data_IF_079606694409
#
_entry.id   IF_079606694409
#
_cell.length_a   1.000
_cell.length_b   1.000
_cell.length_c   1.000
_cell.angle_alpha   90.00
_cell.angle_beta   90.00
_cell.angle_gamma   90.00
#
_symmetry.space_group_name_H-M   'P 1'
#
loop_
_entity.id
_entity.type
_entity.pdbx_description
1 polymer ?
#
# COMPACT_ATOMS: atom_id res chain seq x y z
N UNK A 1 33.44 -23.17 22.94
CA UNK A 1 32.89 -21.49 23.61
C UNK A 1 32.00 -21.16 22.24
N UNK A 2 32.51 -21.21 20.91
CA UNK A 2 31.68 -20.71 19.80
C UNK A 2 30.46 -21.14 19.70
N UNK A 3 30.00 -21.90 20.02
CA UNK A 3 28.24 -22.30 20.16
C UNK A 3 27.29 -21.43 21.15
N UNK A 4 27.89 -21.40 22.32
CA UNK A 4 27.27 -20.12 23.56
C UNK A 4 27.34 -19.12 23.26
N UNK A 5 27.93 -18.56 22.66
CA UNK A 5 28.07 -17.30 22.21
C UNK A 5 27.02 -17.05 21.26
N UNK A 6 27.21 -18.33 19.83
CA UNK A 6 26.03 -17.67 18.90
C UNK A 6 24.69 -17.74 19.41
N UNK A 7 24.15 -19.21 20.36
CA UNK A 7 22.97 -19.13 20.63
C UNK A 7 22.32 -17.85 21.63
N UNK A 8 23.39 -17.19 22.36
CA UNK A 8 23.11 -15.65 22.64
C UNK A 8 22.80 -14.72 21.71
N UNK A 9 23.48 -14.31 20.92
CA UNK A 9 22.95 -13.68 19.68
C UNK A 9 21.80 -13.65 18.98
N UNK A 10 21.97 -15.12 19.00
CA UNK A 10 20.55 -15.54 18.20
C UNK A 10 19.04 -15.20 19.43
N UNK A 11 19.49 -15.37 20.25
CA UNK A 11 18.35 -14.78 20.66
C UNK A 11 17.81 -13.18 21.31
N UNK A 12 19.09 -12.91 21.86
CA UNK A 12 18.81 -10.79 21.57
C UNK A 12 18.28 -10.69 20.44
N UNK A 13 18.80 -11.02 19.00
CA UNK A 13 18.34 -10.91 17.76
C UNK A 13 16.80 -11.16 17.57
N UNK A 14 16.21 -12.53 17.71
CA UNK A 14 15.11 -12.69 17.55
C UNK A 14 14.05 -11.96 18.82
N UNK A 15 14.57 -11.63 19.77
CA UNK A 15 13.97 -10.51 20.73
C UNK A 15 13.93 -9.35 20.33
N UNK A 16 14.75 -8.49 19.82
CA UNK A 16 14.97 -7.01 18.87
C UNK A 16 13.96 -7.40 17.67
N UNK A 17 13.87 -8.16 16.35
CA UNK A 17 13.48 -8.26 15.50
C UNK A 17 11.55 -8.48 15.96
N UNK A 18 11.37 -9.32 17.04
CA UNK A 18 10.16 -9.99 17.30
C UNK A 18 9.57 -8.38 18.43
N UNK A 19 10.01 -7.35 18.68
CA UNK A 19 9.58 -6.11 19.82
C UNK A 19 9.47 -5.31 18.43
N UNK A 20 10.00 -4.92 17.07
CA UNK A 20 9.70 -4.40 16.11
C UNK A 20 8.71 -4.65 15.37
N UNK A 21 7.96 -6.25 15.08
CA UNK A 21 6.90 -6.79 14.43
C UNK A 21 6.01 -6.43 15.25
N UNK A 22 5.74 -6.77 16.30
CA UNK A 22 4.60 -6.48 17.76
C UNK A 22 4.59 -4.99 17.66
N UNK A 23 5.24 -3.79 17.37
CA UNK A 23 4.89 -2.58 17.21
C UNK A 23 4.44 -1.94 16.15
N UNK A 24 4.90 -3.46 15.03
CA UNK A 24 4.41 -2.84 13.33
C UNK A 24 2.58 -3.35 13.55
N UNK A 25 2.55 -4.54 14.33
CA UNK A 25 1.42 -5.03 14.28
C UNK A 25 0.17 -4.37 14.68
N UNK A 26 0.89 -3.41 16.18
CA UNK A 26 0.17 -2.45 16.68
C UNK A 26 -0.41 -1.22 15.75
N UNK A 27 0.83 -0.74 14.92
CA UNK A 27 0.44 0.38 14.05
C UNK A 27 -0.10 -0.29 12.93
N UNK A 28 -0.26 -1.07 12.94
CA UNK A 28 -1.00 -1.78 11.76
C UNK A 28 -2.44 -1.95 12.23
N UNK A 29 -2.93 -2.55 13.03
CA UNK A 29 -4.63 -2.26 13.62
C UNK A 29 -4.66 -0.76 13.94
N UNK A 30 -3.66 -0.22 14.45
CA UNK A 30 -4.18 1.64 14.88
C UNK A 30 -4.72 2.18 13.28
N UNK A 31 -3.69 1.84 12.74
CA UNK A 31 -3.93 2.92 11.08
C UNK A 31 -5.75 2.35 10.60
N UNK A 32 -4.94 1.28 10.77
CA UNK A 32 -6.74 0.03 10.03
C UNK A 32 -8.08 0.38 10.79
N UNK A 33 -8.27 0.43 11.89
CA UNK A 33 -9.11 1.46 12.79
C UNK A 33 -9.35 2.55 12.85
N UNK A 34 -8.44 3.38 12.33
CA UNK A 34 -8.60 4.56 11.89
C UNK A 34 -9.21 5.49 10.92
N UNK A 35 -8.45 4.49 9.91
CA UNK A 35 -9.40 5.07 8.34
C UNK A 35 -10.88 4.05 8.10
N UNK A 36 -10.82 2.64 8.77
CA UNK A 36 -11.88 2.47 8.80
C UNK A 36 -13.03 3.05 9.28
N UNK A 37 -13.12 4.14 10.48
CA UNK A 37 -13.94 4.77 10.96
C UNK A 37 -14.07 6.37 10.07
N UNK A 38 -13.16 6.34 9.59
CA UNK A 38 -12.91 7.53 8.74
C UNK A 38 -13.42 7.40 7.73
N UNK A 39 -13.76 6.19 6.77
CA UNK A 39 -14.43 5.69 5.26
C UNK A 39 -15.66 5.80 6.12
N UNK A 40 -15.90 4.92 7.12
CA UNK A 40 -17.63 4.29 7.87
C UNK A 40 -18.49 5.62 7.66
N UNK A 41 -17.81 6.88 8.28
CA UNK A 41 -18.06 8.59 8.41
C UNK A 41 -18.32 9.07 7.36
N UNK A 42 -17.79 8.95 6.08
CA UNK A 42 -17.95 9.43 4.66
C UNK A 42 -18.67 8.86 3.88
N UNK A 43 -18.94 7.39 4.00
CA UNK A 43 -19.55 6.78 3.03
C UNK A 43 -20.60 5.75 3.33
N UNK A 44 -21.69 6.43 4.12
CA UNK A 44 -22.83 5.65 4.29
C UNK A 44 -23.69 6.04 2.71
N UNK A 45 -23.42 6.10 2.12
CA UNK A 45 -24.28 5.91 0.77
C UNK A 45 -23.11 5.80 -0.49
N UNK A 46 -21.94 4.42 -0.74
CA UNK A 46 -21.98 4.12 -1.41
C UNK A 46 -20.91 2.49 -1.13
N UNK A 47 -21.76 1.37 -1.80
CA UNK A 47 -20.90 0.18 -1.80
C UNK A 47 -20.40 -0.38 -0.44
N UNK A 48 -20.38 -1.96 -0.30
CA UNK A 48 -19.66 -2.34 0.95
C UNK A 48 -18.00 -3.36 0.41
N UNK A 49 -17.54 -2.24 -0.88
CA UNK A 49 -16.26 -2.49 -1.32
C UNK A 49 -15.19 -1.67 -0.94
N UNK A 50 -15.32 -0.25 -0.23
CA UNK A 50 -14.75 0.72 0.34
C UNK A 50 -13.78 -0.12 1.58
N UNK A 51 -14.82 -0.96 2.34
CA UNK A 51 -14.42 -1.14 3.72
C UNK A 51 -13.19 -2.75 3.87
N UNK A 52 -13.08 -3.30 3.05
CA UNK A 52 -12.17 -4.15 2.70
C UNK A 52 -10.70 -4.02 3.03
N UNK A 53 -10.28 -2.76 2.39
CA UNK A 53 -9.12 -2.76 2.53
C UNK A 53 -8.66 -2.62 3.80
N UNK A 54 -9.22 -1.65 4.94
CA UNK A 54 -9.04 -1.24 6.43
C UNK A 54 -8.99 -2.61 7.36
N UNK A 55 -9.93 -2.99 6.72
CA UNK A 55 -9.99 -4.66 7.68
C UNK A 55 -9.56 -5.37 7.51
N UNK A 56 -8.70 -5.61 6.01
CA UNK A 56 -7.52 -6.42 5.50
C UNK A 56 -6.50 -5.94 6.24
N UNK A 57 -6.21 -4.66 6.94
CA UNK A 57 -5.40 -4.21 6.95
C UNK A 57 -4.84 -4.41 8.85
N UNK A 58 -6.06 -4.48 9.40
CA UNK A 58 -6.34 -4.46 10.85
C UNK A 58 -6.14 -6.25 11.02
N UNK A 59 -6.61 -7.30 10.18
CA UNK A 59 -6.35 -8.76 9.88
C UNK A 59 -4.93 -9.21 10.06
N UNK A 60 -3.93 -8.31 9.36
CA UNK A 60 -2.69 -8.27 9.09
C UNK A 60 -1.73 -7.97 10.14
N UNK A 61 -2.41 -7.08 11.14
CA UNK A 61 -1.70 -6.35 12.02
C UNK A 61 -2.08 -7.12 12.91
N UNK A 62 -3.02 -7.94 13.35
CA UNK A 62 -3.49 -8.58 14.45
C UNK A 62 -2.68 -10.16 13.94
N UNK A 63 -2.57 -10.39 13.10
CA UNK A 63 -1.77 -11.97 12.77
C UNK A 63 -0.40 -11.89 13.36
N UNK A 64 0.60 -10.54 12.89
CA UNK A 64 1.66 -10.06 12.93
C UNK A 64 1.99 -10.14 14.52
N UNK A 65 0.82 -8.94 15.10
CA UNK A 65 0.87 -9.22 16.34
C UNK A 65 1.12 -10.04 17.43
N UNK A 66 0.11 -11.15 17.34
CA UNK A 66 -0.07 -12.18 17.93
C UNK A 66 1.22 -13.57 17.51
N UNK A 67 1.92 -13.41 16.19
CA UNK A 67 3.06 -14.08 16.36
C UNK A 67 4.35 -13.33 16.70
N UNK A 68 4.45 -11.98 16.65
CA UNK A 68 5.40 -11.40 17.31
C UNK A 68 4.97 -11.29 19.21
N UNK A 69 4.09 -11.59 19.34
CA UNK A 69 3.57 -11.44 21.12
C UNK A 69 4.01 -13.24 21.15
N UNK A 70 3.96 -13.96 20.43
CA UNK A 70 4.57 -15.76 21.01
C UNK A 70 5.96 -15.31 20.75
N UNK A 71 6.77 -15.25 20.27
CA UNK A 71 8.13 -14.89 19.51
C UNK A 71 8.86 -14.13 20.44
N UNK A 72 8.56 -12.97 21.29
CA UNK A 72 8.77 -12.37 22.72
C UNK A 72 8.67 -12.92 23.63
N UNK A 73 7.75 -13.89 24.37
CA UNK A 73 7.02 -14.42 25.30
C UNK A 73 7.93 -15.76 25.18
N UNK A 74 7.99 -16.16 24.22
CA UNK A 74 8.59 -17.39 23.68
C UNK A 74 10.01 -17.37 24.21
N UNK A 75 11.37 -16.31 23.86
CA UNK A 75 12.52 -15.42 23.55
C UNK A 75 12.49 -15.59 25.43
N UNK A 76 11.72 -14.25 25.66
CA UNK A 76 11.56 -14.12 27.25
C UNK A 76 11.62 -15.10 28.78
N UNK A 77 10.27 -15.85 28.38
CA UNK A 77 10.16 -17.11 29.57
C UNK A 77 11.03 -18.45 29.50
N UNK A 78 11.68 -18.79 27.86
CA UNK A 78 12.54 -19.94 27.52
C UNK A 78 11.61 -20.70 27.33
N UNK A 79 10.49 -20.57 26.83
CA UNK A 79 9.46 -21.62 26.83
C UNK A 79 9.38 -22.46 25.73
N UNK A 80 10.03 -23.79 25.94
CA UNK A 80 9.66 -24.47 24.38
C UNK A 80 8.48 -24.74 23.65
N UNK A 81 7.03 -24.50 24.43
CA UNK A 81 6.15 -24.82 24.19
C UNK A 81 6.12 -23.27 23.34
N UNK A 82 5.67 -22.12 23.68
CA UNK A 82 6.17 -21.02 22.84
C UNK A 82 6.77 -20.62 21.69
N UNK A 83 7.78 -21.08 21.97
CA UNK A 83 8.95 -20.65 20.51
C UNK A 83 8.73 -22.49 19.27
N UNK A 84 8.13 -22.85 20.13
CA UNK A 84 7.66 -24.23 19.06
C UNK A 84 6.28 -23.83 18.55
N UNK A 85 5.30 -23.17 19.11
CA UNK A 85 4.34 -22.27 18.24
C UNK A 85 4.22 -21.31 17.43
N UNK A 86 5.37 -20.59 17.98
CA UNK A 86 6.24 -19.34 16.90
C UNK A 86 6.53 -19.97 15.50
N UNK A 87 7.42 -20.82 15.92
CA UNK A 87 7.90 -21.69 14.51
C UNK A 87 6.65 -22.83 13.87
N UNK A 88 5.80 -23.59 14.50
CA UNK A 88 4.32 -23.43 13.61
C UNK A 88 3.54 -22.37 12.48
N UNK A 89 3.46 -21.34 13.16
CA UNK A 89 2.74 -20.17 12.78
C UNK A 89 3.58 -19.49 11.58
N UNK A 90 4.97 -19.99 11.71
CA UNK A 90 5.69 -18.68 10.92
C UNK A 90 5.83 -20.05 9.73
N UNK A 91 5.46 -21.66 10.02
CA UNK A 91 5.80 -22.27 8.62
C UNK A 91 4.46 -22.15 7.93
N UNK A 92 3.27 -22.18 8.60
CA UNK A 92 2.25 -21.94 8.47
C UNK A 92 1.81 -21.08 7.10
N UNK A 93 2.31 -19.89 7.94
CA UNK A 93 2.53 -18.32 6.70
C UNK A 93 3.19 -18.25 5.70
N UNK A 94 4.61 -19.15 5.57
CA UNK A 94 5.27 -19.44 4.43
C UNK A 94 4.82 -20.61 3.52
N UNK A 95 3.73 -21.17 3.81
CA UNK A 95 2.55 -22.34 2.98
C UNK A 95 1.75 -21.39 2.17
N UNK A 96 1.26 -20.21 2.97
CA UNK A 96 0.12 -19.71 2.74
C UNK A 96 0.56 -18.41 1.99
N UNK A 97 1.77 -17.51 1.41
CA UNK A 97 2.95 -16.88 0.98
C UNK A 97 3.01 -17.91 0.26
N UNK A 98 3.86 -19.30 -0.07
CA UNK A 98 4.23 -19.90 -1.53
C UNK A 98 2.84 -19.94 -2.37
N UNK A 99 1.22 -20.42 -1.83
CA UNK A 99 0.02 -20.81 -2.50
C UNK A 99 -0.17 -19.39 -2.72
N UNK A 100 -0.29 -18.19 -1.90
CA UNK A 100 -0.65 -17.07 -2.61
C UNK A 100 0.06 -16.17 -3.54
N UNK A 101 1.48 -16.64 -3.66
CA UNK A 101 2.51 -15.95 -5.15
C UNK A 101 1.95 -17.04 -6.03
N UNK A 102 1.92 -18.49 -5.99
CA UNK A 102 1.51 -18.89 -7.31
C UNK A 102 0.29 -18.94 -7.58
N UNK A 103 -1.29 -18.55 -6.61
CA UNK A 103 -2.36 -18.19 -7.16
C UNK A 103 -2.15 -16.73 -7.60
N UNK A 104 -1.01 -15.89 -7.19
CA UNK A 104 -0.84 -14.60 -7.80
C UNK A 104 -0.53 -14.38 -9.10
N UNK A 105 0.51 -15.42 -9.78
CA UNK A 105 0.91 -15.52 -10.57
C UNK A 105 0.12 -16.32 -11.72
N UNK A 106 -0.81 -17.26 -11.47
CA UNK A 106 -1.54 -17.42 -12.24
C UNK A 106 -2.82 -16.61 -12.63
N UNK A 107 -3.14 -15.90 -11.57
CA UNK A 107 -4.14 -15.04 -11.85
C UNK A 107 -3.38 -13.52 -12.27
N UNK A 108 -2.40 -13.35 -12.90
CA UNK A 108 -1.69 -12.00 -12.57
C UNK A 108 -2.73 -11.19 -13.41
N UNK A 109 -3.24 -11.63 -14.57
CA UNK A 109 -3.74 -10.62 -15.65
C UNK A 109 -5.07 -10.19 -14.86
N UNK A 110 -5.78 -10.97 -14.14
CA UNK A 110 -7.50 -10.73 -13.69
C UNK A 110 -6.59 -9.55 -12.47
N UNK A 111 -5.87 -9.97 -11.85
CA UNK A 111 -5.24 -8.66 -10.68
C UNK A 111 -4.69 -7.32 -11.30
N UNK A 112 -4.11 -7.36 -12.45
CA UNK A 112 -4.00 -6.15 -13.22
C UNK A 112 -5.06 -5.83 -13.55
N UNK A 113 -6.10 -6.40 -14.04
CA UNK A 113 -7.28 -5.44 -14.17
C UNK A 113 -7.62 -5.08 -13.69
N UNK A 114 -8.18 -5.53 -12.03
CA UNK A 114 -8.65 -4.98 -10.76
C UNK A 114 -8.21 -3.86 -10.52
N UNK A 115 -6.61 -3.96 -10.10
CA UNK A 115 -6.33 -2.93 -9.75
C UNK A 115 -5.94 -1.46 -10.95
N UNK A 116 -6.30 -1.93 -12.16
CA UNK A 116 -6.50 -0.75 -13.40
C UNK A 116 -7.98 -0.18 -12.97
N UNK A 117 -8.80 -1.41 -13.33
CA UNK A 117 -10.21 -0.27 -12.44
C UNK A 117 -10.34 0.50 -11.36
N UNK A 118 -9.80 -0.25 -10.47
CA UNK A 118 -9.65 0.40 -9.18
C UNK A 118 -8.86 2.11 -9.09
N UNK A 119 -7.54 1.83 -9.99
CA UNK A 119 -7.03 3.12 -10.25
C UNK A 119 -7.77 3.99 -10.90
N UNK A 120 -8.48 3.28 -11.92
CA UNK A 120 -9.39 4.10 -12.96
C UNK A 120 -10.55 5.22 -12.03
N UNK A 121 -11.24 4.24 -11.48
CA UNK A 121 -12.15 4.59 -10.47
C UNK A 121 -11.38 5.56 -9.38
N UNK A 122 -10.47 5.72 -9.17
CA UNK A 122 -10.04 6.76 -8.04
C UNK A 122 -9.48 7.61 -8.72
N UNK A 123 -8.88 7.91 -9.61
CA UNK A 123 -8.79 8.65 -10.37
C UNK A 123 -9.94 10.25 -10.64
N UNK A 124 -10.41 9.23 -11.15
CA UNK A 124 -11.94 9.84 -11.82
C UNK A 124 -12.97 10.31 -10.78
N UNK A 125 -12.15 10.09 -9.44
CA UNK A 125 -12.91 10.67 -8.33
C UNK A 125 -11.79 12.04 -7.29
N UNK A 126 -10.97 12.26 -8.24
CA UNK A 126 -9.77 13.12 -8.18
C UNK A 126 -10.48 14.61 -7.73
N UNK A 127 -10.99 15.50 -8.04
CA UNK A 127 -11.76 16.46 -7.84
C UNK A 127 -12.96 16.61 -6.56
N UNK A 128 -13.48 15.15 -6.21
CA UNK A 128 -14.61 14.90 -5.68
C UNK A 128 -14.00 14.42 -4.13
N UNK A 129 -13.21 13.65 -3.57
CA UNK A 129 -12.21 12.98 -2.61
C UNK A 129 -11.44 14.76 -1.82
N UNK A 130 -11.31 14.14 -0.52
CA UNK A 130 -11.04 15.18 0.27
C UNK A 130 -9.36 15.35 -0.04
N UNK A 131 -9.16 16.87 0.13
CA UNK A 131 -7.77 17.48 0.01
C UNK A 131 -6.29 16.26 0.11
N UNK A 132 -6.62 16.06 1.37
CA UNK A 132 -5.27 14.60 1.20
C UNK A 132 -5.34 13.45 1.06
N UNK A 133 -6.17 13.29 0.29
CA UNK A 133 -6.49 11.73 -0.94
C UNK A 133 -5.44 12.39 -1.95
N UNK A 134 -6.11 13.80 -2.99
CA UNK A 134 -5.32 14.40 -3.91
C UNK A 134 -3.77 14.54 -3.37
N UNK A 135 -3.54 14.92 -2.64
CA UNK A 135 -2.32 15.49 -2.43
C UNK A 135 -1.36 13.73 -2.54
N UNK A 136 -2.18 12.88 -2.15
CA UNK A 136 -1.45 11.18 -1.72
C UNK A 136 -1.52 10.58 -3.06
N UNK A 137 -2.48 11.07 -4.07
CA UNK A 137 -1.98 10.62 -5.55
C UNK A 137 -1.22 11.67 -6.20
N UNK A 138 -1.11 12.69 -6.34
CA UNK A 138 -0.21 13.73 -6.58
C UNK A 138 1.18 13.60 -6.02
N UNK A 139 1.34 13.09 -5.25
CA UNK A 139 2.98 12.52 -4.28
C UNK A 139 2.99 11.19 -5.09
N UNK A 140 2.42 10.27 -5.29
CA UNK A 140 2.52 8.94 -6.23
C UNK A 140 2.93 9.07 -7.77
N UNK A 141 2.13 10.12 -8.22
CA UNK A 141 2.45 10.71 -9.52
C UNK A 141 4.06 11.10 -9.68
N UNK A 142 4.72 11.86 -8.44
CA UNK A 142 5.61 12.47 -8.41
C UNK A 142 6.89 11.50 -8.41
N UNK A 143 6.24 10.09 -7.21
CA UNK A 143 7.19 9.57 -6.88
C UNK A 143 7.46 7.94 -7.73
N UNK A 144 6.80 7.83 -8.74
CA UNK A 144 6.79 7.34 -9.47
C UNK A 144 6.79 7.50 -11.39
N UNK A 145 7.34 8.95 -11.49
CA UNK A 145 7.69 9.67 -12.38
C UNK A 145 6.33 9.52 -13.58
N UNK A 146 5.01 9.29 -13.12
CA UNK A 146 4.22 9.01 -13.96
C UNK A 146 3.09 9.70 -14.26
N UNK A 147 2.00 9.54 -15.53
CA UNK A 147 0.62 11.02 -15.28
C UNK A 147 -0.42 9.83 -15.77
N UNK A 148 -1.31 10.13 -15.46
CA UNK A 148 -2.73 9.33 -15.52
C UNK A 148 -2.60 7.30 -15.34
N UNK A 149 -3.35 6.76 -15.22
CA UNK A 149 -3.89 5.43 -15.25
C UNK A 149 -3.01 4.43 -16.63
N UNK A 150 -3.53 5.06 -17.42
CA UNK A 150 -3.08 4.92 -19.11
C UNK A 150 -2.27 5.75 -19.71
N UNK A 151 -2.39 7.06 -19.41
CA UNK A 151 -1.55 7.88 -20.29
C UNK A 151 -1.81 9.39 -19.25
N UNK A 152 -1.52 10.35 -19.73
CA UNK A 152 -1.23 11.91 -19.10
C UNK A 152 -3.15 12.38 -20.03
N UNK A 153 -3.09 11.92 -20.48
CA UNK A 153 -4.62 11.93 -21.60
C UNK A 153 -6.29 11.41 -20.83
N UNK A 154 -5.52 10.77 -19.69
CA UNK A 154 -7.02 10.65 -18.86
C UNK A 154 -7.29 11.62 -17.90
N UNK A 155 -6.52 12.82 -18.02
CA UNK A 155 -6.52 13.90 -17.16
C UNK A 155 -7.81 15.06 -17.81
N UNK A 156 -7.93 14.56 -18.84
CA UNK A 156 -8.90 15.30 -19.75
C UNK A 156 -10.18 14.95 -20.08
N UNK A 157 -10.45 14.47 -19.56
CA UNK A 157 -12.20 13.37 -18.94
C UNK A 157 -12.22 14.46 -17.17
N UNK A 158 -11.25 14.48 -16.46
CA UNK A 158 -11.15 14.38 -15.31
C UNK A 158 -11.16 16.02 -14.91
N UNK A 159 -10.66 16.83 -15.16
CA UNK A 159 -10.41 18.17 -15.27
C UNK A 159 -11.20 18.86 -15.57
N UNK A 160 -12.04 19.98 -14.79
CA UNK A 160 -12.88 20.56 -15.41
C UNK A 160 -12.77 21.49 -16.60
N UNK A 161 -11.55 21.99 -17.19
CA UNK A 161 -10.97 22.66 -18.22
C UNK A 161 -11.10 21.72 -19.50
N UNK A 162 -10.65 20.32 -19.37
CA UNK A 162 -10.68 19.38 -19.97
C UNK A 162 -8.94 19.05 -21.09
N UNK A 163 -7.67 20.19 -20.40
CA UNK A 163 -7.03 20.64 -21.29
C UNK A 163 -5.73 20.57 -20.45
N UNK A 164 -5.98 20.31 -18.99
CA UNK A 164 -4.92 19.86 -18.19
C UNK A 164 -4.43 18.73 -17.36
N UNK A 165 -3.09 18.90 -17.07
CA UNK A 165 -3.05 17.78 -15.92
C UNK A 165 -2.84 18.60 -14.14
N UNK A 166 -2.56 17.46 -13.75
CA UNK A 166 -1.40 18.34 -12.27
C UNK A 166 -0.57 18.29 -12.24
N UNK A 167 -0.31 19.24 -11.72
CA UNK A 167 1.36 19.88 -11.57
C UNK A 167 2.27 18.31 -11.18
N UNK A 168 1.77 17.89 -10.48
CA UNK A 168 2.19 16.50 -10.04
C UNK A 168 2.19 15.34 -11.54
N UNK A 169 1.91 15.68 -12.51
CA UNK A 169 2.53 15.08 -13.65
C UNK A 169 3.27 16.07 -14.31
N UNK A 170 3.93 16.74 -14.88
CA UNK A 170 4.69 18.33 -14.65
C UNK A 170 6.40 16.99 -14.42
N UNK A 171 7.65 17.11 -15.19
CA UNK A 171 8.68 16.20 -15.67
C UNK A 171 9.59 17.23 -14.45
N UNK A 172 9.21 18.60 -14.19
CA UNK A 172 9.69 19.14 -13.72
C UNK A 172 8.38 19.65 -13.04
N UNK A 173 8.71 20.02 -11.80
CA UNK A 173 7.64 20.49 -10.49
C UNK A 173 7.78 22.19 -11.14
N UNK A 174 6.84 22.98 -11.48
CA UNK A 174 6.96 24.33 -11.42
C UNK A 174 5.59 24.31 -11.57
N UNK A 175 5.20 25.51 -10.66
CA UNK A 175 3.82 26.08 -10.72
C UNK A 175 3.08 25.99 -11.94
N UNK A 176 1.39 25.97 -12.08
CA UNK A 176 0.66 25.76 -13.11
C UNK A 176 1.89 25.37 -14.63
N UNK A 177 2.47 24.47 -13.84
CA UNK A 177 3.09 23.22 -15.22
C UNK A 177 2.38 22.58 -16.47
N UNK A 178 0.93 22.34 -15.23
CA UNK A 178 0.04 21.32 -16.70
C UNK A 178 -1.71 22.12 -16.59
N UNK A 179 -1.34 23.22 -16.51
CA UNK A 179 -2.13 24.08 -16.95
C UNK A 179 -2.05 24.14 -18.75
N UNK A 180 -3.35 23.98 -19.17
CA UNK A 180 -3.61 23.76 -20.23
C UNK A 180 -2.37 23.47 -21.58
N UNK A 181 -1.63 22.51 -20.75
CA UNK A 181 -0.72 21.29 -21.04
C UNK A 181 -0.95 20.73 -22.23
N UNK A 182 -2.43 19.89 -22.55
CA UNK A 182 -2.69 19.27 -23.28
C UNK A 182 -3.68 19.48 -24.64
N UNK A 183 -3.67 21.13 -24.73
CA UNK A 183 -3.62 21.65 -26.04
C UNK A 183 -2.97 21.36 -27.23
N UNK A 184 -1.45 21.54 -27.00
CA UNK A 184 -0.30 21.44 -27.72
C UNK A 184 0.45 19.69 -27.60
N UNK A 185 0.57 19.05 -28.32
CA UNK A 185 1.38 17.66 -28.44
C UNK A 185 2.65 17.79 -28.09
N UNK A 186 3.12 19.17 -28.52
CA UNK A 186 4.67 19.63 -28.07
C UNK A 186 5.27 19.48 -26.82
N UNK A 187 4.13 20.66 -26.32
CA UNK A 187 4.14 21.25 -24.86
C UNK A 187 3.94 19.91 -24.05
N UNK A 188 2.94 18.95 -24.29
CA UNK A 188 2.65 17.35 -23.62
C UNK A 188 3.88 16.35 -23.43
N UNK A 189 4.88 16.29 -25.08
CA UNK A 189 5.68 15.87 -24.92
C UNK A 189 7.27 16.17 -24.22
N UNK A 190 7.11 17.80 -24.16
CA UNK A 190 8.49 18.24 -23.55
C UNK A 190 8.43 18.17 -21.82
N UNK A 191 6.82 18.65 -21.22
CA UNK A 191 6.25 18.89 -19.92
C UNK A 191 5.82 17.95 -19.24
N UNK A 192 5.16 17.03 -19.55
CA UNK A 192 4.17 16.18 -19.19
C UNK A 192 5.16 14.65 -18.70
N UNK A 193 5.40 14.19 -18.18
CA UNK A 193 5.61 12.70 -17.86
C UNK A 193 4.04 11.16 -18.90
N UNK A 194 5.11 10.59 -19.62
CA UNK A 194 4.22 9.87 -20.33
C UNK A 194 4.23 8.75 -20.08
N UNK A 195 5.05 8.34 -18.70
CA UNK A 195 4.26 6.86 -18.29
C UNK A 195 3.13 6.73 -17.61
N UNK A 196 2.56 5.89 -17.84
CA UNK A 196 1.37 5.07 -17.38
C UNK A 196 1.65 4.95 -15.38
N UNK A 197 1.20 5.08 -14.92
CA UNK A 197 0.72 5.51 -12.90
C UNK A 197 0.91 3.45 -13.07
N UNK A 198 0.32 2.80 -13.90
CA UNK A 198 -0.24 1.30 -13.42
C UNK A 198 0.61 0.31 -14.84
N UNK A 199 1.52 -0.73 -14.09
CA UNK A 199 2.14 -1.12 -15.73
C UNK A 199 1.89 -3.32 -15.58
#
# INVERSE_FOLDING_TARGET
>A
MGITGGMKCLKYLLFFFNVIFLLCGITLMVVGALTQVALFSTLMIKSSIASGGPITIIGVGAMVFLIAFFGCCGAWKESYCMVTMFAILLSLIIFVEIAAAITGYIFRQKVSEVVHESLTTVFSQYNSVQPQFRDYLDKLQISLSCCGVNSSSDWVQHKPDNNSVPDSCCKTKTTDCGVGAMTDANKVNEKVQYRKCFS
#
